data_IF_816865066784
#
_entry.id   IF_816865066784
#
_cell.length_a   1.000
_cell.length_b   1.000
_cell.length_c   1.000
_cell.angle_alpha   90.00
_cell.angle_beta   90.00
_cell.angle_gamma   90.00
#
_symmetry.space_group_name_H-M   'P 1'
#
loop_
_entity.id
_entity.type
_entity.pdbx_description
1 polymer ?
#
# COMPACT_ATOMS: atom_id res chain seq x y z
N UNK A 1 -26.34 -15.19 -6.42
CA UNK A 1 -25.05 -14.53 -7.03
C UNK A 1 -24.13 -15.41 -7.70
N UNK A 2 -23.40 -14.92 -8.85
CA UNK A 2 -22.35 -15.49 -9.22
C UNK A 2 -21.42 -15.57 -8.79
N UNK A 3 -20.57 -16.42 -7.74
CA UNK A 3 -19.36 -16.22 -6.83
C UNK A 3 -18.40 -15.82 -7.98
N UNK A 4 -17.76 -14.64 -7.10
CA UNK A 4 -16.70 -13.89 -7.73
C UNK A 4 -15.21 -15.30 -7.84
N UNK A 5 -14.68 -15.30 -9.23
CA UNK A 5 -13.86 -16.43 -9.40
C UNK A 5 -12.60 -15.59 -9.11
N UNK A 6 -12.47 -14.73 -8.99
CA UNK A 6 -11.14 -13.76 -8.58
C UNK A 6 -10.65 -13.12 -10.04
N UNK A 7 -11.23 -13.79 -11.34
CA UNK A 7 -10.52 -13.25 -12.14
C UNK A 7 -10.12 -12.66 -12.82
N UNK A 8 -8.68 -12.12 -13.13
CA UNK A 8 -8.49 -10.75 -13.85
C UNK A 8 -8.15 -10.61 -15.39
N UNK A 9 -8.51 -9.97 -16.20
CA UNK A 9 -7.40 -9.40 -17.39
C UNK A 9 -6.50 -9.20 -17.18
N UNK A 10 -5.43 -9.75 -18.20
CA UNK A 10 -3.81 -9.65 -18.33
C UNK A 10 -4.07 -8.36 -19.30
N UNK A 11 -2.80 -7.74 -18.71
CA UNK A 11 -2.82 -6.45 -20.13
C UNK A 11 -1.92 -7.49 -20.91
N UNK A 12 -1.92 -6.71 -22.11
CA UNK A 12 -0.66 -7.02 -23.27
C UNK A 12 0.52 -7.22 -22.92
N UNK A 13 1.22 -8.26 -23.75
CA UNK A 13 2.74 -8.25 -23.29
C UNK A 13 3.30 -7.18 -23.52
N UNK A 14 4.17 -6.93 -22.65
CA UNK A 14 5.07 -5.64 -22.58
C UNK A 14 6.78 -5.99 -23.58
N UNK A 15 7.31 -5.36 -24.32
CA UNK A 15 8.06 -5.85 -25.03
C UNK A 15 8.87 -4.76 -25.17
N UNK A 16 10.52 -4.74 -25.08
CA UNK A 16 11.84 -3.55 -25.41
C UNK A 16 12.92 -4.26 -26.08
N UNK A 17 13.58 -3.56 -26.32
CA UNK A 17 15.19 -3.93 -27.21
C UNK A 17 16.05 -3.17 -26.49
N UNK A 18 17.08 -4.24 -25.96
CA UNK A 18 17.79 -3.52 -24.87
C UNK A 18 19.49 -3.43 -25.91
N UNK A 19 20.25 -2.62 -25.45
CA UNK A 19 21.18 -1.75 -25.97
C UNK A 19 22.13 -2.76 -27.05
N UNK A 20 21.99 -4.27 -26.65
CA UNK A 20 23.28 -5.06 -27.17
C UNK A 20 22.36 -5.82 -28.27
N UNK A 21 21.19 -5.74 -28.57
CA UNK A 21 20.87 -6.39 -29.33
C UNK A 21 19.44 -6.96 -28.95
N UNK A 22 19.29 -7.50 -27.84
CA UNK A 22 18.28 -8.29 -27.38
C UNK A 22 16.86 -7.96 -27.15
N UNK A 23 15.90 -8.92 -27.12
CA UNK A 23 14.51 -8.27 -26.89
C UNK A 23 13.95 -8.80 -26.15
N UNK A 24 13.74 -8.16 -24.78
CA UNK A 24 13.13 -8.48 -23.67
C UNK A 24 11.43 -8.45 -23.67
N UNK A 25 10.39 -9.28 -23.59
CA UNK A 25 9.19 -9.57 -23.18
C UNK A 25 8.42 -10.17 -21.54
N UNK A 26 8.07 -9.55 -21.21
CA UNK A 26 6.93 -9.91 -20.25
C UNK A 26 5.39 -10.04 -20.66
N UNK A 27 5.31 -11.40 -19.78
CA UNK A 27 3.52 -11.22 -20.10
C UNK A 27 2.78 -11.95 -18.49
N UNK A 28 1.95 -11.96 -18.65
CA UNK A 28 0.96 -12.48 -17.93
C UNK A 28 -0.05 -13.67 -18.31
N UNK A 29 -0.72 -14.61 -17.41
CA UNK A 29 -1.63 -14.90 -17.84
C UNK A 29 -2.81 -15.77 -16.27
N UNK A 30 -3.66 -15.86 -16.50
CA UNK A 30 -4.66 -16.96 -15.64
C UNK A 30 -4.77 -16.56 -13.86
N UNK A 31 -4.74 -14.57 -14.37
CA UNK A 31 -4.68 -13.81 -13.07
C UNK A 31 -5.92 -14.09 -12.30
N UNK A 32 -5.75 -13.89 -11.00
CA UNK A 32 -6.64 -14.06 -10.03
C UNK A 32 -6.34 -13.16 -8.93
N UNK A 33 -7.60 -12.62 -8.62
CA UNK A 33 -7.04 -11.50 -7.22
C UNK A 33 -8.44 -11.58 -6.56
N UNK A 34 -8.76 -12.17 -5.62
CA UNK A 34 -9.91 -12.17 -4.88
C UNK A 34 -9.90 -11.72 -3.53
N UNK A 35 -10.97 -10.59 -2.96
CA UNK A 35 -10.78 -10.26 -1.61
C UNK A 35 -10.77 -11.60 -0.42
N UNK A 36 -9.96 -10.91 0.88
CA UNK A 36 -10.23 -11.94 1.80
C UNK A 36 -10.18 -11.54 2.76
N UNK A 37 -11.09 -11.76 4.15
CA UNK A 37 -11.38 -11.54 5.31
C UNK A 37 -9.60 -10.98 5.76
N UNK A 38 -9.26 -9.78 6.29
CA UNK A 38 -8.35 -9.81 6.99
C UNK A 38 -8.20 -10.90 8.11
N UNK A 39 -6.94 -11.51 8.58
CA UNK A 39 -6.54 -12.27 9.96
C UNK A 39 -6.79 -11.27 11.12
N UNK A 40 -6.56 -10.10 11.21
CA UNK A 40 -6.89 -8.95 12.42
C UNK A 40 -8.13 -8.79 12.77
N UNK A 41 -8.91 -8.90 11.18
CA UNK A 41 -10.66 -8.54 11.48
C UNK A 41 -10.59 -6.83 11.28
N UNK A 42 -9.25 -6.33 11.03
CA UNK A 42 -9.34 -4.78 11.05
C UNK A 42 -9.86 -4.11 9.87
N UNK A 43 -11.15 -3.47 9.92
CA UNK A 43 -11.96 -2.68 8.91
C UNK A 43 -10.50 -1.69 8.14
N UNK A 44 -9.50 -1.66 8.80
CA UNK A 44 -8.60 -0.64 8.05
C UNK A 44 -7.74 -1.87 7.14
N UNK A 45 -8.07 -3.03 7.37
CA UNK A 45 -6.94 -3.74 7.11
C UNK A 45 -7.57 -4.03 5.57
N UNK A 46 -6.95 -4.09 4.17
CA UNK A 46 -7.05 -4.87 3.28
C UNK A 46 -6.31 -6.27 3.23
N UNK A 47 -6.98 -7.44 2.63
CA UNK A 47 -6.23 -8.59 2.28
C UNK A 47 -6.55 -8.85 1.36
N UNK A 48 -5.69 -9.91 0.08
CA UNK A 48 -6.16 -10.39 -1.34
C UNK A 48 -5.59 -11.88 -1.52
N UNK A 49 -5.95 -12.86 -1.95
CA UNK A 49 -5.63 -13.65 -2.36
C UNK A 49 -5.48 -13.97 -3.73
N UNK A 50 -4.02 -13.66 -4.21
CA UNK A 50 -3.99 -13.57 -5.82
C UNK A 50 -3.16 -14.68 -5.82
N UNK A 51 -2.73 -15.04 -7.10
CA UNK A 51 -2.62 -15.48 -8.00
C UNK A 51 -2.36 -15.18 -9.77
N UNK A 52 -1.38 -16.23 -10.49
CA UNK A 52 -1.35 -15.88 -12.05
C UNK A 52 -0.34 -16.28 -12.32
N UNK A 53 0.31 -16.54 -13.59
CA UNK A 53 1.26 -17.20 -14.38
C UNK A 53 2.30 -15.61 -15.16
N UNK A 54 3.41 -15.44 -14.63
CA UNK A 54 4.13 -14.48 -15.29
C UNK A 54 5.40 -15.09 -16.39
N UNK A 55 5.74 -14.40 -17.23
CA UNK A 55 6.63 -15.35 -18.25
C UNK A 55 7.67 -14.26 -18.89
N UNK A 56 8.94 -14.64 -18.27
CA UNK A 56 9.89 -13.66 -19.17
C UNK A 56 10.05 -14.22 -20.24
N UNK A 57 10.83 -13.78 -21.46
CA UNK A 57 11.22 -14.03 -22.50
C UNK A 57 12.48 -13.08 -23.06
N UNK A 58 13.83 -13.40 -23.46
CA UNK A 58 14.76 -12.81 -24.01
C UNK A 58 15.60 -13.40 -25.03
N UNK A 59 15.60 -12.62 -26.38
CA UNK A 59 15.91 -13.26 -27.83
C UNK A 59 16.83 -12.30 -28.24
N UNK A 60 17.34 -12.86 -28.95
CA UNK A 60 18.89 -12.30 -29.86
C UNK A 60 20.24 -11.82 -29.28
N UNK A 61 20.24 -12.15 -28.00
CA UNK A 61 21.21 -12.25 -26.76
C UNK A 61 22.03 -13.28 -28.07
N UNK A 62 23.63 -12.98 -27.57
CA UNK A 62 24.51 -13.48 -28.18
C UNK A 62 25.04 -14.87 -27.33
N UNK A 63 25.16 -14.60 -25.63
CA UNK A 63 25.39 -15.00 -24.87
C UNK A 63 24.06 -15.29 -24.08
N UNK A 64 23.97 -16.59 -23.35
CA UNK A 64 23.00 -17.20 -22.26
C UNK A 64 22.29 -16.14 -21.51
N UNK A 65 20.87 -15.92 -21.86
CA UNK A 65 20.60 -14.52 -21.10
C UNK A 65 20.44 -15.10 -19.52
N UNK A 66 21.20 -14.03 -18.48
CA UNK A 66 21.03 -14.37 -17.56
C UNK A 66 20.14 -13.66 -16.83
N UNK A 67 19.88 -12.92 -15.16
CA UNK A 67 18.94 -12.34 -14.83
C UNK A 67 18.08 -12.51 -13.73
N UNK A 68 17.12 -11.53 -13.45
CA UNK A 68 16.08 -11.39 -12.74
C UNK A 68 14.86 -11.27 -13.15
N UNK A 69 13.46 -12.46 -12.56
CA UNK A 69 12.04 -12.03 -13.14
C UNK A 69 11.33 -11.94 -11.61
N UNK A 70 11.24 -10.41 -11.35
CA UNK A 70 10.87 -10.10 -10.18
C UNK A 70 9.13 -9.99 -10.26
N UNK A 71 8.26 -10.93 -9.71
CA UNK A 71 6.56 -10.34 -9.97
C UNK A 71 6.27 -9.80 -7.97
N UNK A 72 5.05 -8.70 -8.03
CA UNK A 72 4.49 -8.67 -7.03
C UNK A 72 3.56 -8.25 -7.37
N UNK A 73 2.54 -7.32 -6.53
CA UNK A 73 1.29 -6.82 -6.67
C UNK A 73 1.31 -5.45 -5.95
N UNK A 74 0.71 -4.58 -6.12
CA UNK A 74 0.74 -3.05 -6.07
C UNK A 74 -0.73 -2.68 -5.75
N UNK A 75 -0.98 -2.56 -3.93
CA UNK A 75 -1.98 -1.84 -3.66
C UNK A 75 -2.20 -0.84 -3.20
N UNK A 76 -3.35 -0.12 -4.22
CA UNK A 76 -3.17 1.70 -4.06
C UNK A 76 -4.67 1.59 -2.62
N UNK A 77 -4.60 2.51 -1.43
CA UNK A 77 -5.22 2.86 -1.09
C UNK A 77 -5.96 4.19 -1.08
N UNK A 78 -7.24 4.79 -1.54
CA UNK A 78 -7.37 6.05 -1.65
C UNK A 78 -7.28 6.86 -0.02
N UNK A 79 -7.17 6.26 0.77
CA UNK A 79 -6.87 7.07 2.45
C UNK A 79 -6.07 6.01 3.45
N UNK A 80 -5.07 6.53 3.44
CA UNK A 80 -4.07 5.89 4.56
C UNK A 80 -4.52 7.16 5.91
N UNK A 81 -4.40 5.81 6.84
CA UNK A 81 -4.58 5.87 8.08
C UNK A 81 -3.38 5.08 9.10
N UNK A 82 -2.31 4.37 8.07
CA UNK A 82 -0.67 3.87 8.88
C UNK A 82 -0.06 4.73 9.28
N UNK A 83 0.01 6.42 9.28
CA UNK A 83 0.89 6.95 9.52
C UNK A 83 0.33 8.21 9.99
N UNK A 84 -1.03 8.21 9.91
CA UNK A 84 -1.26 9.16 10.78
C UNK A 84 -2.25 9.05 12.17
N UNK A 85 -2.28 10.42 13.03
CA UNK A 85 -2.97 9.58 14.22
C UNK A 85 -4.06 9.56 14.02
N UNK A 86 -4.82 8.53 12.94
CA UNK A 86 -6.26 8.41 12.25
C UNK A 86 -7.21 9.72 13.37
N UNK A 87 -8.59 9.36 14.25
CA UNK A 87 -8.76 9.78 15.20
C UNK A 87 -8.48 10.22 16.70
N UNK A 88 -7.74 11.02 16.56
CA UNK A 88 -6.95 10.99 18.19
C UNK A 88 -8.16 12.09 18.66
N UNK A 89 -8.96 11.40 19.79
CA UNK A 89 -9.45 12.35 20.87
C UNK A 89 -8.90 12.71 22.41
N UNK A 90 -8.52 13.75 22.52
CA UNK A 90 -8.11 13.95 23.56
C UNK A 90 -8.68 14.82 24.49
N UNK A 91 -9.53 14.20 25.63
CA UNK A 91 -9.91 14.80 26.48
C UNK A 91 -9.25 15.49 27.63
N UNK A 92 -9.52 17.16 28.17
CA UNK A 92 -8.67 17.27 29.26
C UNK A 92 -9.89 17.76 30.30
N UNK A 93 -9.86 17.24 31.61
CA UNK A 93 -10.67 17.93 32.42
C UNK A 93 -10.07 18.36 33.88
N UNK A 94 -10.20 19.52 34.55
CA UNK A 94 -9.12 20.10 35.53
C UNK A 94 -10.00 20.70 36.14
N UNK A 95 -9.60 20.99 37.14
CA UNK A 95 -10.00 21.97 38.66
C UNK A 95 -9.23 23.18 38.49
N UNK A 96 -9.13 24.32 38.36
CA UNK A 96 -8.04 25.38 38.46
C UNK A 96 -8.58 26.35 39.66
N UNK A 97 -7.55 26.23 41.12
CA UNK A 97 -8.02 27.03 41.55
C UNK A 97 -6.97 28.17 41.33
N UNK A 98 -8.13 29.19 41.64
CA UNK A 98 -7.89 30.55 41.33
C UNK A 98 -7.66 31.66 42.70
N UNK A 99 -6.96 33.01 42.39
CA UNK A 99 -7.92 34.26 43.46
C UNK A 99 -8.44 35.00 42.62
N UNK A 100 -9.34 35.48 42.70
CA UNK A 100 -10.00 36.55 42.31
C UNK A 100 -10.13 38.07 42.67
N UNK A 101 -10.11 38.90 42.26
CA UNK A 101 -10.80 40.44 42.76
C UNK A 101 -11.85 40.73 42.60
N UNK A 102 -12.85 40.59 44.02
CA UNK A 102 -14.19 40.98 44.07
C UNK A 102 -14.29 42.44 44.75
N UNK A 103 -15.08 43.15 44.46
CA UNK A 103 -15.47 44.43 45.36
C UNK A 103 -16.64 44.72 45.55
N UNK A 104 -16.61 44.50 47.14
CA UNK A 104 -18.09 43.77 47.43
C UNK A 104 -18.95 45.33 48.03
N UNK A 105 -17.70 46.62 48.67
CA UNK A 105 -18.90 47.06 49.17
C UNK A 105 -17.22 48.38 49.74
N UNK A 106 -17.15 49.95 49.53
CA UNK A 106 -16.02 50.71 49.71
C UNK A 106 -16.34 50.31 51.17
N UNK A 107 -15.22 50.36 52.39
CA UNK A 107 -14.05 50.88 51.45
C UNK A 107 -13.00 49.45 51.81
N UNK A 108 -13.81 48.58 51.11
CA UNK A 108 -13.46 47.15 50.99
C UNK A 108 -13.09 46.63 49.03
N UNK A 109 -12.22 47.67 49.02
CA UNK A 109 -12.11 47.23 47.79
C UNK A 109 -10.90 46.18 47.26
N UNK A 110 -10.69 45.54 46.43
CA UNK A 110 -9.95 44.39 45.67
C UNK A 110 -9.64 43.26 46.78
N UNK A 111 -10.73 42.86 47.24
CA UNK A 111 -10.95 41.77 48.26
C UNK A 111 -10.67 40.37 48.13
N UNK A 112 -9.56 40.10 48.02
CA UNK A 112 -8.74 38.70 47.44
C UNK A 112 -9.96 37.20 47.97
N UNK A 113 -10.46 36.66 47.08
CA UNK A 113 -11.17 35.81 47.26
C UNK A 113 -10.69 34.27 46.54
N UNK A 114 -10.76 33.33 47.02
CA UNK A 114 -10.35 31.83 46.35
C UNK A 114 -11.23 31.44 45.70
N UNK A 115 -11.06 31.23 44.17
CA UNK A 115 -12.22 30.87 43.48
C UNK A 115 -12.07 29.26 42.80
N UNK A 116 -13.12 28.72 42.72
CA UNK A 116 -12.54 27.34 42.03
C UNK A 116 -13.59 27.00 40.44
N UNK A 117 -12.34 26.89 39.47
CA UNK A 117 -12.77 27.00 38.41
C UNK A 117 -12.54 26.08 37.23
N UNK A 118 -14.20 25.08 37.05
CA UNK A 118 -13.94 23.98 36.52
C UNK A 118 -13.99 24.11 34.90
N UNK A 119 -12.46 23.51 34.36
CA UNK A 119 -12.58 23.06 32.63
C UNK A 119 -12.79 21.67 32.10
N UNK A 120 -13.29 21.66 31.25
CA UNK A 120 -13.75 20.54 30.41
C UNK A 120 -13.48 21.03 29.09
N UNK A 121 -12.30 20.29 28.28
CA UNK A 121 -11.97 20.61 27.04
C UNK A 121 -11.86 19.30 26.22
N UNK A 122 -12.40 18.94 24.89
CA UNK A 122 -12.12 18.14 24.70
C UNK A 122 -11.42 18.22 23.00
N UNK A 123 -10.10 17.40 22.45
CA UNK A 123 -10.17 17.94 20.79
C UNK A 123 -10.13 16.60 20.36
N UNK A 124 -10.89 16.67 19.00
CA UNK A 124 -11.02 15.86 18.38
C UNK A 124 -10.32 15.92 16.80
N UNK A 125 -9.21 15.20 16.85
CA UNK A 125 -8.23 15.68 15.69
C UNK A 125 -7.85 14.57 14.62
N UNK A 126 -8.72 14.89 13.25
CA UNK A 126 -8.61 13.85 12.47
C UNK A 126 -7.37 14.19 11.39
N UNK A 127 -6.33 13.16 11.30
CA UNK A 127 -5.14 13.08 10.51
C UNK A 127 -5.81 12.11 9.43
N UNK A 128 -5.88 12.71 8.03
CA UNK A 128 -5.61 11.48 6.93
C UNK A 128 -5.22 11.99 6.01
N UNK A 129 -3.83 10.74 5.24
CA UNK A 129 -3.01 11.00 4.48
C UNK A 129 -3.42 10.81 3.24
N UNK A 130 -3.12 11.08 2.41
CA UNK A 130 -3.58 11.20 0.69
C UNK A 130 -3.02 9.72 0.29
N UNK A 131 -4.00 9.11 -0.13
CA UNK A 131 -3.31 7.59 -0.75
C UNK A 131 -2.35 7.38 -0.96
N UNK A 132 -1.76 6.03 -0.38
CA UNK A 132 -0.65 5.83 -0.87
C UNK A 132 -0.81 4.13 -1.79
N UNK A 133 0.55 3.80 -2.63
CA UNK A 133 0.77 2.81 -3.12
C UNK A 133 2.09 1.63 -2.63
N UNK A 134 1.22 1.00 -1.52
CA UNK A 134 2.62 -0.27 -1.56
C UNK A 134 2.73 -1.41 -2.46
N UNK A 135 3.96 -1.66 -2.78
CA UNK A 135 4.48 -2.77 -3.55
C UNK A 135 5.27 -4.04 -2.53
N UNK A 136 4.37 -4.78 -2.84
CA UNK A 136 4.69 -6.20 -2.41
C UNK A 136 5.69 -6.68 -3.35
N UNK A 137 6.33 -7.08 -3.20
CA UNK A 137 7.27 -8.27 -3.63
C UNK A 137 6.87 -9.84 -3.54
N UNK A 138 6.46 -10.70 -4.19
CA UNK A 138 6.27 -11.76 -3.92
C UNK A 138 7.53 -12.91 -4.12
N UNK A 139 8.21 -12.01 -5.05
CA UNK A 139 9.37 -13.47 -5.60
C UNK A 139 10.68 -12.81 -6.55
N UNK A 140 11.47 -12.85 -6.71
CA UNK A 140 12.57 -12.87 -6.97
C UNK A 140 13.30 -13.49 -7.98
N UNK A 141 13.00 -14.19 -9.24
CA UNK A 141 13.83 -15.53 -9.54
C UNK A 141 14.77 -15.07 -10.25
N UNK A 142 16.00 -15.58 -9.74
CA UNK A 142 17.26 -15.60 -10.82
C UNK A 142 17.56 -16.74 -11.69
N UNK A 143 17.43 -16.35 -12.60
CA UNK A 143 17.48 -17.30 -13.96
C UNK A 143 18.64 -16.82 -15.08
N UNK A 144 18.98 -18.17 -15.65
CA UNK A 144 19.63 -18.56 -16.72
C UNK A 144 18.89 -19.29 -17.87
N UNK A 145 19.43 -18.83 -19.05
CA UNK A 145 18.13 -18.83 -19.94
C UNK A 145 17.25 -18.20 -20.49
N UNK A 146 16.72 -18.44 -21.77
CA UNK A 146 15.65 -17.36 -22.32
C UNK A 146 14.26 -16.89 -21.85
N UNK A 147 13.97 -18.44 -21.61
CA UNK A 147 12.03 -18.16 -20.82
C UNK A 147 12.13 -18.07 -19.34
N UNK A 148 12.34 -17.69 -18.26
CA UNK A 148 12.23 -17.71 -17.33
C UNK A 148 10.32 -17.09 -16.81
N UNK A 149 9.69 -18.06 -16.03
CA UNK A 149 8.97 -18.39 -15.77
C UNK A 149 8.59 -18.11 -13.88
N UNK A 150 7.25 -17.45 -13.63
CA UNK A 150 6.99 -17.72 -11.88
C UNK A 150 5.41 -17.88 -11.98
N UNK A 151 4.82 -18.63 -10.99
CA UNK A 151 3.63 -19.13 -11.31
C UNK A 151 3.20 -18.58 -9.04
N UNK A 152 2.18 -18.30 -9.31
CA UNK A 152 1.89 -17.56 -7.77
C UNK A 152 0.34 -18.47 -7.15
N UNK A 153 0.09 -19.21 -6.95
CA UNK A 153 -1.11 -19.88 -6.21
C UNK A 153 -1.52 -19.49 -5.04
N UNK A 154 -2.39 -18.90 -4.40
CA UNK A 154 -3.12 -19.23 -3.46
C UNK A 154 -2.23 -17.79 -2.46
N UNK A 155 -1.35 -17.11 -3.10
CA UNK A 155 -0.59 -15.99 -2.23
C UNK A 155 -1.56 -15.17 -1.16
N UNK A 156 -0.79 -14.64 -0.25
CA UNK A 156 -1.97 -13.43 0.26
C UNK A 156 -1.06 -12.38 0.36
N UNK A 157 -1.63 -11.10 -0.28
CA UNK A 157 -1.18 -10.17 0.15
C UNK A 157 -1.80 -9.08 1.17
N UNK A 158 -1.67 -8.39 2.22
CA UNK A 158 -1.94 -7.12 2.59
C UNK A 158 -1.62 -6.01 2.48
N UNK A 159 -2.25 -4.95 2.51
CA UNK A 159 -2.25 -3.65 3.45
C UNK A 159 -3.07 -3.27 4.95
N UNK A 160 -2.19 -2.37 5.64
CA UNK A 160 -3.09 -1.87 6.79
C UNK A 160 -3.35 -0.21 6.78
N UNK A 161 -4.02 -0.14 7.56
CA UNK A 161 -4.52 1.40 7.07
C UNK A 161 -4.88 2.43 6.35
N UNK A 162 -5.87 0.91 5.28
CA UNK A 162 -6.00 1.35 4.39
C UNK A 162 -7.74 1.34 4.34
N UNK A 163 -8.46 2.51 4.54
CA UNK A 163 -9.73 2.89 4.49
C UNK A 163 -10.20 3.60 3.03
N UNK A 164 -11.93 2.95 3.13
CA UNK A 164 -12.56 2.86 1.87
C UNK A 164 -11.91 2.04 0.69
N UNK A 165 -12.12 2.74 -0.42
CA UNK A 165 -11.77 1.62 -1.74
C UNK A 165 -10.35 1.28 -1.65
N UNK A 166 -10.25 0.19 -2.13
CA UNK A 166 -8.80 -0.11 -2.67
C UNK A 166 -8.43 -0.34 -4.02
N UNK A 167 -7.46 -0.17 -4.38
CA UNK A 167 -6.98 -0.62 -5.64
C UNK A 167 -6.00 -1.90 -5.61
N UNK A 168 -5.35 -2.99 -6.47
CA UNK A 168 -4.76 -4.10 -6.72
C UNK A 168 -4.33 -4.41 -8.21
N UNK A 169 -3.42 -4.20 -8.24
CA UNK A 169 -2.84 -4.63 -9.83
C UNK A 169 -1.69 -5.41 -9.63
N UNK A 170 -1.21 -6.66 -10.61
CA UNK A 170 -0.04 -7.15 -10.13
C UNK A 170 1.21 -6.48 -11.34
N UNK A 171 1.98 -6.26 -11.23
CA UNK A 171 3.64 -5.79 -11.72
C UNK A 171 4.66 -7.18 -11.58
N UNK A 172 5.23 -7.04 -12.91
CA UNK A 172 6.30 -8.51 -13.05
C UNK A 172 7.23 -7.19 -13.82
N UNK A 173 8.72 -7.27 -13.57
CA UNK A 173 9.95 -7.03 -13.83
C UNK A 173 11.25 -7.72 -14.42
N UNK A 174 11.25 -7.99 -15.49
CA UNK A 174 12.15 -8.62 -15.84
C UNK A 174 13.85 -7.64 -16.45
N UNK A 175 14.77 -7.81 -15.53
CA UNK A 175 16.13 -7.80 -15.80
C UNK A 175 16.91 -8.67 -16.04
N UNK A 176 17.34 -8.65 -17.76
CA UNK A 176 18.69 -8.98 -18.19
C UNK A 176 19.71 -8.59 -18.18
N UNK A 177 20.59 -9.08 -17.59
CA UNK A 177 22.58 -9.14 -16.90
C UNK A 177 22.76 -9.17 -17.82
N UNK A 178 23.89 -8.80 -18.06
CA UNK A 178 25.55 -8.54 -18.42
C UNK A 178 26.78 -8.36 -17.74
N UNK A 179 27.73 -8.50 -18.06
CA UNK A 179 29.18 -8.01 -17.37
C UNK A 179 29.03 -6.60 -17.55
N UNK A 180 27.95 -5.97 -18.64
CA UNK A 180 28.43 -4.73 -18.66
C UNK A 180 27.52 -3.55 -18.68
N UNK A 181 26.50 -4.04 -17.92
CA UNK A 181 25.07 -3.42 -17.67
C UNK A 181 23.66 -4.34 -17.41
N UNK A 182 22.73 -3.75 -17.59
CA UNK A 182 21.50 -4.38 -17.40
C UNK A 182 20.60 -3.74 -18.03
N UNK A 183 19.59 -4.66 -18.68
CA UNK A 183 18.14 -4.30 -19.37
C UNK A 183 16.86 -4.63 -18.64
N UNK A 184 16.34 -3.29 -18.18
CA UNK A 184 14.62 -3.71 -17.19
C UNK A 184 13.47 -3.56 -18.03
N UNK A 185 12.70 -4.05 -18.30
CA UNK A 185 11.41 -4.25 -19.07
C UNK A 185 10.71 -4.17 -17.56
N UNK A 186 9.57 -3.64 -17.59
CA UNK A 186 8.43 -3.79 -16.09
C UNK A 186 6.95 -3.89 -17.14
N UNK A 187 6.16 -4.72 -16.73
CA UNK A 187 5.11 -4.87 -17.03
C UNK A 187 4.02 -4.52 -16.31
N UNK A 188 2.68 -4.10 -16.09
CA UNK A 188 1.83 -3.76 -15.18
C UNK A 188 0.55 -4.39 -15.45
N UNK A 189 -0.41 -5.29 -14.86
CA UNK A 189 -1.75 -5.62 -15.21
C UNK A 189 -2.88 -4.86 -14.64
N UNK A 190 -3.75 -5.39 -15.22
CA UNK A 190 -5.02 -4.21 -15.20
C UNK A 190 -5.18 -3.99 -13.48
N UNK A 191 -5.76 -2.88 -12.80
CA UNK A 191 -5.88 -2.27 -11.92
C UNK A 191 -7.52 -2.82 -11.61
N UNK A 192 -7.66 -3.68 -10.75
CA UNK A 192 -8.71 -4.14 -9.90
C UNK A 192 -9.43 -3.28 -8.93
N UNK A 193 -10.84 -2.65 -8.55
CA UNK A 193 -10.77 -1.82 -7.41
C UNK A 193 -11.79 -2.94 -6.84
N UNK A 194 -11.61 -2.63 -5.32
CA UNK A 194 -12.38 -3.81 -4.73
C UNK A 194 -12.66 -2.69 -3.02
#
# INVERSE_FOLDING_TARGET
>A
PPVDDGKVASTPPATTKAPDGATLTISAKDETQMPAAPLTTAISTREYIVGGVYNGMVKGSEETPKGILEVGYQIGCGIDMSTSNGVSMTGTAGINPGIGFVDIIPPFDNFLVPSIGANLAGAVTVGLKPGIIDSIPVTKKRYTGDAPWISINNFRVRIDGCVGESFIRSYAILTKSTDEGEAILSWYGVTKAV
#
